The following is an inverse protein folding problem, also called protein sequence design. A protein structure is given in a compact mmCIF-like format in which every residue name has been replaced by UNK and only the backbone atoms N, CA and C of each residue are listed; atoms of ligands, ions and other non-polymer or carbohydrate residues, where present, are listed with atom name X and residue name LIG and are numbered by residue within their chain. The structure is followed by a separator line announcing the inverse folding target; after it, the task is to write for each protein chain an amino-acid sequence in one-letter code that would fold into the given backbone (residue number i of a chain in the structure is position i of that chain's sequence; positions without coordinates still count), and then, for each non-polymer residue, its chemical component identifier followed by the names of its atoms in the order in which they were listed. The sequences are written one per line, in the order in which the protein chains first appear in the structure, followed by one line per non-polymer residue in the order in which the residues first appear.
data_IF_832190422813
#
_entry.id   IF_832190422813
#
_cell.length_a   1.000
_cell.length_b   1.000
_cell.length_c   1.000
_cell.angle_alpha   90.00
_cell.angle_beta   90.00
_cell.angle_gamma   90.00
#
_symmetry.space_group_name_H-M   'P 1'
#
loop_
_entity.id
_entity.type
_entity.pdbx_description
1 polymer ?
#
# COMPACT_ATOMS: atom_id res chain seq x y z
N UNK A 1 36.80 45.27 51.90
CA UNK A 1 35.81 45.52 51.06
C UNK A 1 36.22 45.38 49.90
N UNK A 2 35.19 44.30 48.85
CA UNK A 2 35.18 44.37 47.71
C UNK A 2 35.92 44.80 46.93
N UNK A 3 36.72 44.36 46.30
CA UNK A 3 37.99 44.71 44.90
C UNK A 3 37.71 43.44 44.43
N UNK A 4 36.93 42.10 44.03
CA UNK A 4 37.53 40.74 43.45
C UNK A 4 36.00 40.62 43.20
N UNK A 5 34.93 41.07 43.50
CA UNK A 5 33.88 40.66 43.35
C UNK A 5 32.97 41.06 41.64
N UNK A 6 34.00 42.06 41.34
CA UNK A 6 33.31 43.49 39.82
C UNK A 6 33.90 41.97 39.19
N UNK A 7 35.15 41.52 38.73
CA UNK A 7 36.10 40.60 37.95
C UNK A 7 35.11 39.32 37.27
N UNK A 8 34.36 38.73 38.44
CA UNK A 8 33.61 37.48 37.98
C UNK A 8 32.15 38.06 37.73
N UNK A 9 31.76 39.15 37.25
CA UNK A 9 30.63 39.14 37.05
C UNK A 9 30.82 39.93 35.49
N UNK A 10 31.84 40.21 35.10
CA UNK A 10 31.74 40.85 33.65
C UNK A 10 31.81 39.68 32.45
N UNK A 11 32.30 38.10 32.82
CA UNK A 11 32.33 37.16 31.68
C UNK A 11 31.18 36.40 31.53
N UNK A 12 29.86 36.67 31.88
CA UNK A 12 28.56 35.86 32.10
C UNK A 12 27.64 36.87 31.34
N UNK A 13 27.37 37.53 30.49
CA UNK A 13 26.68 38.50 29.89
C UNK A 13 26.71 38.24 28.01
N UNK A 14 27.24 37.13 27.48
CA UNK A 14 27.74 36.95 26.09
C UNK A 14 27.18 35.69 25.81
N UNK A 15 25.82 35.65 26.20
CA UNK A 15 25.76 33.48 25.41
C UNK A 15 23.63 33.60 25.64
N UNK A 16 23.00 34.44 24.79
CA UNK A 16 21.69 34.22 24.56
C UNK A 16 21.01 34.84 23.44
N UNK A 17 21.95 34.81 22.19
CA UNK A 17 21.41 35.71 21.46
C UNK A 17 21.43 34.95 20.21
N UNK A 18 21.11 32.73 20.61
CA UNK A 18 20.48 32.38 19.50
C UNK A 18 19.42 31.61 19.34
N UNK A 19 18.30 32.37 18.89
CA UNK A 19 17.30 31.99 18.32
C UNK A 19 17.61 32.30 16.72
N UNK A 20 18.13 31.56 16.26
CA UNK A 20 18.75 31.67 14.99
C UNK A 20 17.68 31.99 14.08
N UNK A 21 18.09 33.04 13.10
CA UNK A 21 17.32 33.53 11.92
C UNK A 21 17.00 32.14 11.17
N UNK A 22 16.29 31.14 11.58
CA UNK A 22 15.94 29.86 10.09
C UNK A 22 14.83 30.71 9.59
N UNK A 23 15.06 30.14 7.86
CA UNK A 23 13.79 30.50 7.41
C UNK A 23 12.81 29.65 8.11
N UNK A 24 11.20 30.18 7.71
CA UNK A 24 10.18 29.64 8.16
C UNK A 24 10.19 28.40 7.01
N UNK A 25 9.43 27.75 7.05
CA UNK A 25 9.47 25.97 5.87
C UNK A 25 7.85 26.12 5.03
N UNK A 26 8.47 26.00 4.08
CA UNK A 26 6.72 25.94 3.45
C UNK A 26 5.98 25.41 4.00
N UNK A 27 4.52 25.58 3.77
CA UNK A 27 3.36 25.11 3.94
C UNK A 27 3.41 23.35 3.41
N UNK A 28 3.80 23.11 2.05
CA UNK A 28 3.85 22.14 1.33
C UNK A 28 4.64 21.19 1.54
N UNK A 29 5.85 21.59 2.47
CA UNK A 29 6.61 20.87 3.52
C UNK A 29 6.04 20.09 4.71
N UNK A 30 5.86 21.21 5.27
CA UNK A 30 4.62 20.52 6.96
C UNK A 30 3.69 19.39 6.12
N UNK A 31 2.92 19.37 5.47
CA UNK A 31 2.29 18.63 4.35
C UNK A 31 2.33 17.41 3.90
N UNK A 32 3.75 17.31 3.49
CA UNK A 32 4.75 16.34 2.86
C UNK A 32 4.61 15.29 3.94
N UNK A 33 5.29 15.98 5.21
CA UNK A 33 5.83 15.46 6.03
C UNK A 33 4.62 14.75 7.09
N UNK A 34 3.56 15.20 7.21
CA UNK A 34 2.28 14.63 7.99
C UNK A 34 1.53 13.58 6.58
N UNK A 35 2.02 13.60 5.47
CA UNK A 35 1.01 12.56 4.88
C UNK A 35 1.98 11.41 4.87
N UNK A 36 3.84 11.51 4.42
CA UNK A 36 4.26 10.67 4.91
C UNK A 36 4.39 9.78 6.09
N UNK A 37 4.25 10.40 6.85
CA UNK A 37 4.00 9.69 8.60
C UNK A 37 2.89 9.11 8.25
N UNK A 38 1.46 9.58 7.82
CA UNK A 38 0.38 8.44 7.32
C UNK A 38 0.63 7.83 6.43
N UNK A 39 1.03 7.86 5.46
CA UNK A 39 1.19 6.99 4.92
C UNK A 39 2.27 5.81 5.51
N UNK A 40 3.22 6.11 5.98
CA UNK A 40 4.15 5.33 7.23
C UNK A 40 3.30 4.53 8.13
N UNK A 41 2.31 5.06 9.06
CA UNK A 41 1.95 4.12 9.86
C UNK A 41 0.40 3.55 9.18
N UNK A 42 0.15 3.55 8.07
CA UNK A 42 -1.18 3.06 7.47
C UNK A 42 -0.60 1.39 6.58
N UNK A 43 -1.32 0.85 6.06
CA UNK A 43 -1.17 -0.55 5.42
C UNK A 43 -0.07 -0.36 4.41
N UNK A 44 0.69 0.95 3.62
CA UNK A 44 1.47 1.00 2.56
C UNK A 44 2.89 0.37 3.05
N UNK A 45 3.11 0.62 4.32
CA UNK A 45 4.30 0.35 5.05
C UNK A 45 4.54 -1.43 4.47
N UNK A 46 3.62 -1.71 5.04
CA UNK A 46 3.83 -3.56 4.47
C UNK A 46 3.66 -4.21 2.74
N UNK A 47 2.35 -3.14 2.54
CA UNK A 47 1.69 -3.79 1.16
C UNK A 47 2.11 -3.00 -0.33
N UNK A 48 3.10 -1.58 0.48
CA UNK A 48 3.55 -0.75 -0.97
C UNK A 48 4.59 0.26 -0.90
N UNK A 49 5.47 -1.39 -0.29
CA UNK A 49 6.89 -0.76 0.46
C UNK A 49 7.59 0.12 -0.67
N UNK A 50 7.59 -0.15 -1.79
CA UNK A 50 8.23 0.36 -3.13
C UNK A 50 7.87 1.98 -3.14
N UNK A 51 6.73 2.30 -3.39
CA UNK A 51 6.08 3.51 -3.10
C UNK A 51 6.19 4.65 -1.95
N UNK A 52 6.06 3.76 -0.79
CA UNK A 52 6.47 4.30 0.26
C UNK A 52 7.78 5.19 0.59
N UNK A 53 8.95 3.89 0.14
CA UNK A 53 10.03 4.62 0.04
C UNK A 53 10.31 5.31 -1.15
N UNK A 54 9.64 5.57 -1.96
CA UNK A 54 9.41 6.69 -3.38
C UNK A 54 9.32 8.10 -2.76
N UNK A 55 8.29 8.29 -1.57
CA UNK A 55 7.90 9.32 -1.19
C UNK A 55 8.80 9.75 -0.11
N UNK A 56 9.49 8.27 0.79
CA UNK A 56 10.73 8.92 1.73
C UNK A 56 11.90 9.88 0.68
N UNK A 57 12.44 9.07 -0.39
CA UNK A 57 13.50 9.81 -1.10
C UNK A 57 12.97 11.24 -1.25
N UNK A 58 11.60 11.22 -1.86
CA UNK A 58 10.99 12.85 -2.44
C UNK A 58 11.12 13.74 -1.35
N UNK A 59 10.49 13.57 0.28
CA UNK A 59 10.45 13.93 1.31
C UNK A 59 12.27 14.23 1.47
N UNK A 60 12.90 13.62 1.70
CA UNK A 60 14.35 13.99 1.59
C UNK A 60 14.90 14.38 0.93
N UNK A 61 14.51 14.72 -0.28
CA UNK A 61 15.02 15.90 -1.40
C UNK A 61 14.37 17.37 -1.03
N UNK A 62 13.51 17.24 -0.68
CA UNK A 62 12.23 18.50 -0.51
C UNK A 62 13.41 19.02 0.93
N UNK A 63 13.52 18.47 2.20
CA UNK A 63 14.00 18.75 3.00
C UNK A 63 15.29 19.12 3.19
N UNK A 64 16.51 18.40 2.58
CA UNK A 64 17.66 18.62 1.69
C UNK A 64 17.69 20.40 0.89
N UNK A 65 16.83 20.54 0.10
CA UNK A 65 16.56 21.59 -0.81
C UNK A 65 16.25 23.15 0.20
N UNK A 66 15.19 22.74 1.44
CA UNK A 66 14.92 23.32 2.24
C UNK A 66 15.95 24.29 3.06
N UNK A 67 16.71 23.17 3.65
CA UNK A 67 18.11 23.00 4.97
C UNK A 67 19.03 23.97 4.19
N UNK A 68 19.55 23.85 2.85
CA UNK A 68 20.21 24.58 2.16
C UNK A 68 20.30 25.67 1.73
N UNK A 69 19.09 26.19 1.66
CA UNK A 69 18.66 27.43 2.08
C UNK A 69 18.74 28.41 0.61
N UNK A 70 18.66 27.36 -0.74
CA UNK A 70 19.12 28.26 -1.55
C UNK A 70 18.34 28.59 -2.77
N UNK A 71 17.16 27.44 -2.42
CA UNK A 71 15.37 27.84 -3.31
C UNK A 71 14.16 27.53 -2.57
N UNK A 72 13.86 28.39 -2.06
CA UNK A 72 12.46 28.31 -1.28
C UNK A 72 11.37 27.54 -2.54
N UNK A 73 11.17 27.91 -3.73
CA UNK A 73 10.67 27.59 -4.78
C UNK A 73 10.99 25.94 -4.96
N UNK A 74 12.29 25.55 -5.44
CA UNK A 74 12.34 24.62 -5.14
C UNK A 74 12.27 23.28 -4.13
N UNK A 75 11.87 23.74 -3.02
CA UNK A 75 11.82 23.12 -1.60
C UNK A 75 10.26 22.80 -1.63
N UNK A 76 9.21 24.30 -2.46
CA UNK A 76 8.08 24.10 -2.20
C UNK A 76 8.07 22.63 -3.02
N UNK A 77 8.47 22.77 -4.26
CA UNK A 77 8.03 21.94 -5.39
C UNK A 77 7.98 20.72 -5.29
N UNK A 78 9.49 20.17 -4.83
CA UNK A 78 9.67 19.29 -4.44
C UNK A 78 8.97 18.25 -3.01
N UNK A 79 8.29 19.28 -2.05
CA UNK A 79 7.19 19.18 -1.18
C UNK A 79 6.29 18.52 -1.23
N UNK A 80 6.09 19.49 -2.69
CA UNK A 80 4.58 18.98 -3.35
C UNK A 80 4.58 17.88 -4.08
N UNK A 81 5.68 17.63 -4.66
CA UNK A 81 6.39 15.89 -5.22
C UNK A 81 5.75 14.82 -4.16
N UNK A 82 6.64 15.22 -2.94
CA UNK A 82 6.66 14.49 -2.38
C UNK A 82 5.31 14.02 -1.01
N UNK A 83 4.25 15.11 -1.08
CA UNK A 83 3.05 14.79 -0.79
C UNK A 83 2.16 14.01 -1.53
N UNK A 84 2.03 14.10 -2.68
CA UNK A 84 1.61 13.72 -3.68
C UNK A 84 1.96 11.75 -3.89
N UNK A 85 3.41 11.55 -3.77
CA UNK A 85 3.81 9.94 -3.37
C UNK A 85 3.32 9.99 -2.18
N UNK A 86 3.69 10.40 -1.19
CA UNK A 86 2.69 10.02 0.15
C UNK A 86 1.41 9.41 0.22
N UNK A 87 0.48 10.56 -0.51
CA UNK A 87 -0.59 9.86 -0.71
C UNK A 87 -0.89 8.88 -1.70
N UNK A 88 -0.45 8.77 -2.85
CA UNK A 88 -0.31 7.56 -3.48
C UNK A 88 0.26 6.07 -2.66
N UNK A 89 1.14 6.34 -1.95
CA UNK A 89 1.59 4.86 -1.60
C UNK A 89 0.82 4.79 -0.30
N UNK A 90 -0.18 5.21 0.00
CA UNK A 90 -1.27 5.27 1.44
C UNK A 90 -2.52 4.87 0.28
N UNK A 91 -3.21 5.48 -1.06
CA UNK A 91 -4.18 4.71 -1.73
C UNK A 91 -3.14 3.23 -2.01
N UNK A 92 -2.51 3.21 -2.71
CA UNK A 92 -1.90 1.94 -2.83
C UNK A 92 -1.70 0.35 -1.58
N UNK A 93 -1.66 0.70 -0.48
CA UNK A 93 -1.58 0.53 0.52
C UNK A 93 -3.29 0.14 1.15
N UNK A 94 -3.66 0.85 0.63
CA UNK A 94 -5.52 0.44 1.26
C UNK A 94 -5.95 -0.70 0.10
N UNK A 95 -5.55 -0.10 -1.24
CA UNK A 95 -6.25 -0.95 -1.89
C UNK A 95 -5.93 -2.23 -2.16
N UNK A 96 -4.32 -2.53 -1.38
CA UNK A 96 -3.99 -3.97 -1.20
C UNK A 96 -4.48 -4.42 -0.41
N UNK A 97 -5.04 -3.94 0.86
CA UNK A 97 -5.35 -4.45 1.87
C UNK A 97 -7.13 -4.75 1.78
N UNK A 98 -7.58 -3.93 1.02
CA UNK A 98 -9.33 -4.75 0.82
C UNK A 98 -8.85 -5.59 -0.51
N UNK A 99 -7.48 -5.92 -1.39
CA UNK A 99 -7.82 -7.09 -2.08
C UNK A 99 -7.34 -8.43 -1.74
N UNK A 100 -6.79 -8.16 -0.28
CA UNK A 100 -6.57 -8.97 0.21
C UNK A 100 -7.72 -9.47 1.51
N UNK A 101 -8.36 -8.48 1.66
CA UNK A 101 -9.61 -9.18 2.75
C UNK A 101 -10.51 -9.51 1.64
N UNK A 102 -10.93 -9.26 0.60
CA UNK A 102 -11.85 -9.78 -0.36
C UNK A 102 -11.45 -11.35 -0.85
N UNK A 103 -9.89 -11.28 -1.10
CA UNK A 103 -9.78 -12.54 -1.37
C UNK A 103 -9.77 -13.60 -0.15
N UNK A 104 -9.82 -13.12 1.06
CA UNK A 104 -9.85 -13.80 2.68
C UNK A 104 -11.29 -14.30 2.33
N UNK A 105 -12.30 -13.43 2.12
CA UNK A 105 -13.91 -13.76 1.50
C UNK A 105 -14.39 -14.51 0.99
N UNK A 106 -13.78 -14.43 0.37
CA UNK A 106 -14.30 -15.33 -1.05
C UNK A 106 -13.93 -17.03 -0.95
N UNK A 107 -12.81 -17.17 -0.20
CA UNK A 107 -12.09 -18.23 0.52
C UNK A 107 -13.29 -19.13 1.33
N UNK A 108 -13.42 -17.82 2.01
CA UNK A 108 -14.36 -18.31 3.58
C UNK A 108 -15.64 -18.54 2.93
N UNK A 109 -16.66 -17.91 1.76
CA UNK A 109 -17.55 -18.24 1.43
C UNK A 109 -17.69 -19.34 0.02
N UNK A 110 -16.66 -20.12 -0.20
CA UNK A 110 -16.01 -21.44 -1.06
C UNK A 110 -16.49 -22.69 0.10
N UNK A 111 -15.59 -22.23 1.81
CA UNK A 111 -15.51 -23.28 2.25
C UNK A 111 -17.27 -23.46 2.76
N UNK A 112 -17.84 -22.46 3.45
CA UNK A 112 -19.18 -22.40 3.71
C UNK A 112 -19.98 -23.32 2.69
N UNK A 113 -19.92 -22.67 1.44
CA UNK A 113 -20.61 -23.93 0.11
C UNK A 113 -20.44 -25.24 0.01
N UNK A 114 -18.84 -25.39 0.77
CA UNK A 114 -18.68 -26.66 0.41
C UNK A 114 -19.28 -27.52 1.69
N UNK A 115 -19.13 -26.91 2.62
CA UNK A 115 -19.64 -27.32 4.08
C UNK A 115 -21.30 -27.60 4.02
N UNK A 116 -21.92 -26.77 3.44
CA UNK A 116 -23.34 -26.96 3.05
C UNK A 116 -23.70 -27.81 2.03
N UNK A 117 -23.12 -28.46 1.02
CA UNK A 117 -23.06 -29.50 0.51
C UNK A 117 -22.80 -30.37 0.55
N UNK A 118 -21.72 -30.65 1.49
CA UNK A 118 -21.03 -31.56 2.36
C UNK A 118 -22.40 -32.28 3.31
N UNK A 119 -23.11 -31.42 4.00
CA UNK A 119 -24.80 -31.46 4.75
C UNK A 119 -25.33 -31.88 3.97
N UNK A 120 -25.44 -31.55 2.75
CA UNK A 120 -27.06 -31.91 2.39
C UNK A 120 -26.85 -33.27 1.24
N UNK A 121 -25.30 -33.46 0.90
CA UNK A 121 -24.99 -34.92 -0.03
C UNK A 121 -25.95 -36.36 1.13
N UNK A 122 -26.72 -37.06 0.12
CA UNK A 122 -27.60 -37.76 1.00
C UNK A 122 -26.66 -38.98 1.91
N UNK A 123 -26.99 -39.92 3.01
CA UNK A 123 -25.38 -40.57 3.18
C UNK A 123 -25.43 -41.08 1.85
N UNK A 124 -24.06 -41.49 1.61
CA UNK A 124 -23.37 -42.69 0.44
C UNK A 124 -23.65 -43.64 1.33
N UNK A 125 -24.79 -44.90 0.87
CA UNK A 125 -25.50 -45.84 1.46
C UNK A 125 -24.57 -46.84 1.69
N UNK A 126 -24.25 -47.76 2.10
CA UNK A 126 -23.21 -49.16 1.79
C UNK A 126 -22.91 -49.02 0.32
N UNK A 127 -22.14 -48.96 -0.22
CA UNK A 127 -21.76 -49.30 -1.55
C UNK A 127 -22.22 -50.71 -1.19
N UNK A 128 -22.87 -51.57 -1.94
CA UNK A 128 -22.98 -52.64 -1.83
C UNK A 128 -22.08 -53.69 -2.54
N UNK A 129 -21.58 -54.65 -2.47
CA UNK A 129 -20.62 -55.68 -3.38
C UNK A 129 -21.49 -56.00 -4.48
N UNK A 130 -20.81 -55.68 -5.25
CA UNK A 130 -20.96 -55.55 -7.07
C UNK A 130 -21.72 -57.01 -7.08
N UNK A 131 -22.22 -56.66 -8.63
CA UNK A 131 -22.84 -58.07 -9.33
C UNK A 131 -22.73 -57.09 -10.71
N UNK A 132 -22.58 -58.03 -11.94
CA UNK A 132 -22.43 -57.34 -13.34
C UNK A 132 -23.86 -58.25 -13.81
N UNK A 133 -23.77 -56.99 -15.71
CA UNK A 133 -24.40 -57.08 -17.04
C UNK A 133 -25.99 -56.99 -16.39
N UNK A 134 -26.25 -56.27 -17.26
CA UNK A 134 -27.48 -56.12 -18.12
C UNK A 134 -27.12 -55.66 -19.11
N UNK A 135 -27.78 -55.95 -20.25
CA UNK A 135 -27.37 -55.65 -21.69
C UNK A 135 -27.59 -54.27 -22.64
N UNK A 136 -27.82 -54.13 -24.30
CA UNK A 136 -27.21 -53.06 -24.41
C UNK A 136 -28.71 -52.32 -25.51
N UNK A 137 -28.21 -51.03 -25.27
CA UNK A 137 -29.24 -50.25 -26.34
C UNK A 137 -30.05 -48.89 -25.77
N UNK A 138 -29.72 -47.64 -26.20
CA UNK A 138 -28.82 -46.90 -27.43
C UNK A 138 -27.50 -45.98 -27.42
N UNK A 139 -26.82 -46.36 -28.33
CA UNK A 139 -25.77 -45.54 -29.14
C UNK A 139 -26.27 -43.93 -29.39
N UNK A 140 -24.75 -43.32 -29.33
CA UNK A 140 -24.42 -42.32 -30.03
C UNK A 140 -25.13 -41.11 -29.99
N UNK A 141 -24.16 -40.14 -30.13
CA UNK A 141 -22.86 -39.59 -30.29
C UNK A 141 -22.01 -38.51 -29.59
N UNK A 142 -20.76 -38.97 -29.11
CA UNK A 142 -19.70 -38.28 -29.12
C UNK A 142 -19.23 -36.44 -29.56
N UNK A 143 -18.31 -36.27 -29.00
CA UNK A 143 -18.05 -34.67 -28.52
C UNK A 143 -17.70 -33.78 -29.55
N UNK A 144 -18.45 -32.64 -29.69
CA UNK A 144 -17.81 -31.38 -30.31
C UNK A 144 -18.35 -30.09 -30.38
N UNK A 145 -18.43 -29.16 -29.35
CA UNK A 145 -18.91 -28.21 -29.28
C UNK A 145 -18.73 -27.37 -27.78
N UNK A 146 -17.59 -27.29 -26.97
CA UNK A 146 -16.64 -26.37 -26.79
C UNK A 146 -15.66 -26.21 -26.67
N UNK A 147 -15.55 -26.35 -28.33
CA UNK A 147 -14.14 -25.36 -28.87
C UNK A 147 -14.27 -24.20 -29.43
N UNK A 148 -15.42 -23.36 -29.64
CA UNK A 148 -15.79 -22.21 -30.35
C UNK A 148 -15.60 -21.03 -29.66
N UNK A 149 -14.73 -21.23 -28.04
CA UNK A 149 -14.82 -20.08 -27.21
C UNK A 149 -13.35 -19.54 -27.36
N UNK A 150 -12.70 -19.88 -27.49
CA UNK A 150 -11.46 -19.28 -27.67
C UNK A 150 -10.71 -18.24 -29.20
N UNK A 151 -11.97 -18.04 -30.20
CA UNK A 151 -11.91 -17.28 -31.32
C UNK A 151 -11.58 -15.71 -31.12
N UNK A 152 -12.55 -14.97 -29.98
CA UNK A 152 -12.66 -13.91 -30.32
C UNK A 152 -12.03 -12.64 -29.32
N UNK A 153 -10.71 -12.93 -29.15
CA UNK A 153 -9.95 -11.84 -28.25
C UNK A 153 -8.37 -12.02 -28.63
N UNK A 154 -8.34 -11.82 -29.95
CA UNK A 154 -7.34 -11.26 -31.05
C UNK A 154 -7.54 -10.63 -31.93
N UNK A 155 -8.28 -9.57 -31.99
CA UNK A 155 -8.64 -8.40 -32.91
C UNK A 155 -8.65 -7.24 -31.79
N UNK A 156 -7.69 -6.55 -30.75
CA UNK A 156 -7.27 -5.54 -30.74
C UNK A 156 -5.86 -4.95 -29.97
N UNK A 157 -5.41 -5.88 -30.84
CA UNK A 157 -3.78 -5.27 -31.05
C UNK A 157 -4.01 -4.98 -32.53
N UNK A 158 -3.58 -3.64 -32.29
CA UNK A 158 -3.10 -2.79 -33.67
C UNK A 158 -3.93 -1.71 -34.06
N UNK A 159 -3.35 -0.46 -33.01
CA UNK A 159 -2.96 1.13 -33.67
C UNK A 159 -2.17 2.09 -32.99
#
# INVERSE_FOLDING_TARGET
MRCNQRVMVMLTLGGLLGCASAPLPPKELISARKSYERARASAAAELAPADLHDAREALERAERAFAEEHEITEARDLAYLADRRAQLAESLGRTAAAERQRGAALQAYGELQLALRRKGAPPAGPAGPGDPAGPPGHQRTTPAQVSARERSLTILQGR
#
